data_IF_634417185317
#
_entry.id   IF_634417185317
#
_cell.length_a   1.000
_cell.length_b   1.000
_cell.length_c   1.000
_cell.angle_alpha   90.00
_cell.angle_beta   90.00
_cell.angle_gamma   90.00
#
_symmetry.space_group_name_H-M   'P 1'
#
loop_
_entity.id
_entity.type
_entity.pdbx_description
1 polymer ?
#
# COMPACT_ATOMS: atom_id res chain seq x y z
N UNK A 1 -29.95 13.55 1.36
CA UNK A 1 -30.41 12.69 0.63
C UNK A 1 -30.01 10.93 1.19
N UNK A 2 -28.91 10.67 1.66
CA UNK A 2 -28.10 9.80 2.00
C UNK A 2 -29.07 9.31 3.45
N UNK A 3 -29.77 9.81 4.62
CA UNK A 3 -30.64 9.59 5.77
C UNK A 3 -31.58 9.30 5.30
N UNK A 4 -32.79 9.14 4.06
CA UNK A 4 -33.69 8.96 3.76
C UNK A 4 -33.42 7.64 2.82
N UNK A 5 -32.61 7.05 2.36
CA UNK A 5 -32.05 5.96 1.77
C UNK A 5 -31.67 5.07 2.66
N UNK A 6 -31.13 4.70 4.03
CA UNK A 6 -31.00 3.99 4.87
C UNK A 6 -32.28 3.86 5.71
N UNK A 7 -33.20 4.81 5.48
CA UNK A 7 -34.11 4.19 6.83
C UNK A 7 -35.45 3.68 5.73
N UNK A 8 -35.14 3.72 4.09
CA UNK A 8 -35.95 3.50 3.46
C UNK A 8 -35.69 1.44 3.48
N UNK A 9 -34.29 1.47 3.24
CA UNK A 9 -34.08 0.10 3.52
C UNK A 9 -34.40 -0.75 4.99
N UNK A 10 -34.09 0.36 5.74
CA UNK A 10 -34.47 -0.53 7.38
C UNK A 10 -36.12 -0.57 7.36
N UNK A 11 -37.00 0.04 7.08
CA UNK A 11 -38.48 -0.23 6.43
C UNK A 11 -39.02 -2.08 5.86
N UNK A 12 -38.43 -1.76 4.61
CA UNK A 12 -38.31 -2.86 3.96
C UNK A 12 -38.03 -4.51 4.36
N UNK A 13 -36.94 -4.52 5.34
CA UNK A 13 -36.45 -5.62 6.10
C UNK A 13 -37.34 -6.00 7.35
N UNK A 14 -37.97 -5.07 7.52
CA UNK A 14 -39.33 -4.93 8.48
C UNK A 14 -40.22 -5.75 8.46
N UNK A 15 -41.10 -5.45 7.56
CA UNK A 15 -42.25 -5.82 6.92
C UNK A 15 -41.59 -7.89 6.25
N UNK A 16 -40.19 -7.42 5.55
CA UNK A 16 -40.42 -8.91 4.76
C UNK A 16 -39.86 -10.42 6.42
N UNK A 17 -39.26 -10.05 7.21
CA UNK A 17 -39.67 -10.76 8.71
C UNK A 17 -40.90 -10.60 9.12
N UNK A 18 -41.85 -9.70 8.92
CA UNK A 18 -43.33 -9.86 9.74
C UNK A 18 -44.23 -10.61 8.55
N UNK A 19 -43.81 -10.66 7.42
CA UNK A 19 -44.62 -11.51 6.60
C UNK A 19 -43.96 -12.96 6.93
N UNK A 20 -43.54 -13.41 6.77
CA UNK A 20 -43.08 -15.14 7.19
C UNK A 20 -43.12 -15.56 8.35
N UNK A 21 -43.20 -14.52 9.44
CA UNK A 21 -44.25 -15.12 10.92
C UNK A 21 -45.49 -15.48 10.81
N UNK A 22 -46.56 -14.95 9.85
CA UNK A 22 -47.67 -15.29 9.37
C UNK A 22 -47.62 -16.47 8.54
N UNK A 23 -47.00 -17.38 7.78
CA UNK A 23 -47.42 -18.41 6.68
C UNK A 23 -46.98 -19.63 7.33
N UNK A 24 -46.46 -19.90 8.52
CA UNK A 24 -46.03 -20.76 9.63
C UNK A 24 -46.29 -21.34 10.49
N UNK A 25 -47.55 -21.74 10.71
CA UNK A 25 -48.72 -22.39 11.41
C UNK A 25 -48.25 -23.33 12.64
N UNK A 26 -47.06 -23.45 12.14
CA UNK A 26 -46.93 -24.52 13.43
C UNK A 26 -45.19 -23.83 14.59
N UNK A 27 -45.54 -23.41 15.85
CA UNK A 27 -44.82 -22.95 16.63
C UNK A 27 -44.74 -21.74 17.50
N UNK A 28 -46.05 -21.26 17.09
CA UNK A 28 -45.86 -19.18 17.22
C UNK A 28 -44.94 -19.35 18.62
N UNK A 29 -45.36 -19.86 19.29
CA UNK A 29 -44.48 -19.69 21.10
C UNK A 29 -43.05 -19.19 20.68
N UNK A 30 -42.39 -20.23 20.16
CA UNK A 30 -40.63 -19.94 19.79
C UNK A 30 -40.79 -19.20 18.83
N UNK A 31 -41.50 -18.87 17.47
CA UNK A 31 -41.20 -17.67 16.71
C UNK A 31 -41.46 -16.16 17.55
N UNK A 32 -42.39 -16.41 18.05
CA UNK A 32 -42.61 -15.12 18.86
C UNK A 32 -41.32 -14.58 19.72
N UNK A 33 -41.10 -15.59 20.68
CA UNK A 33 -39.71 -15.45 21.36
C UNK A 33 -38.35 -15.05 20.58
N UNK A 34 -38.35 -15.67 19.29
CA UNK A 34 -37.24 -15.59 18.35
C UNK A 34 -37.47 -14.03 17.95
N UNK A 35 -38.71 -13.53 16.92
CA UNK A 35 -38.68 -12.07 16.84
C UNK A 35 -38.80 -11.12 17.62
N UNK A 36 -39.12 -11.23 19.02
CA UNK A 36 -39.08 -10.26 20.25
C UNK A 36 -37.52 -10.57 20.80
N UNK A 37 -36.64 -11.17 20.97
CA UNK A 37 -35.09 -10.96 20.40
C UNK A 37 -34.52 -10.68 19.65
N UNK A 38 -34.54 -10.34 18.35
CA UNK A 38 -34.38 -10.14 17.19
C UNK A 38 -34.51 -8.40 17.43
N UNK A 39 -35.74 -8.11 17.37
CA UNK A 39 -36.18 -7.27 17.67
C UNK A 39 -35.49 -6.16 18.59
N UNK A 40 -35.69 -6.52 20.01
CA UNK A 40 -34.19 -6.33 21.03
C UNK A 40 -32.83 -5.82 20.48
N UNK A 41 -32.39 -6.69 19.78
CA UNK A 41 -31.28 -6.36 19.08
C UNK A 41 -31.34 -5.66 18.01
N UNK A 42 -31.84 -5.46 17.34
CA UNK A 42 -32.42 -4.19 16.75
C UNK A 42 -32.42 -3.06 16.87
N UNK A 43 -33.38 -2.86 17.63
CA UNK A 43 -33.46 -1.61 18.58
C UNK A 43 -31.43 -0.97 19.32
N UNK A 44 -31.51 -2.16 20.15
CA UNK A 44 -30.50 -1.51 20.65
C UNK A 44 -28.99 -1.34 19.60
N UNK A 45 -29.23 -2.09 18.85
CA UNK A 45 -27.86 -1.93 17.36
C UNK A 45 -28.06 -0.13 17.31
N UNK A 46 -29.98 0.08 16.85
CA UNK A 46 -30.40 1.41 16.32
C UNK A 46 -29.82 2.44 17.68
N UNK A 47 -29.92 2.17 18.39
CA UNK A 47 -29.92 2.97 19.73
C UNK A 47 -28.57 3.23 19.66
N UNK A 48 -27.37 2.25 20.10
CA UNK A 48 -26.02 2.42 19.46
C UNK A 48 -25.45 3.03 18.27
N UNK A 49 -26.10 2.78 16.85
CA UNK A 49 -25.71 3.56 16.02
C UNK A 49 -26.23 5.08 15.94
N UNK A 50 -27.19 5.01 16.95
CA UNK A 50 -27.81 7.19 16.68
C UNK A 50 -26.68 7.50 18.23
N UNK A 51 -26.38 6.83 18.76
CA UNK A 51 -25.19 7.62 20.04
C UNK A 51 -23.95 7.62 19.01
N UNK A 52 -23.36 6.62 18.45
CA UNK A 52 -22.14 6.80 17.47
C UNK A 52 -22.45 7.84 16.33
N UNK A 53 -23.72 8.17 15.46
CA UNK A 53 -23.78 9.23 14.87
C UNK A 53 -23.90 10.55 15.70
N UNK A 54 -24.75 10.69 16.74
CA UNK A 54 -25.05 12.14 17.84
C UNK A 54 -23.52 12.71 18.00
N UNK A 55 -22.68 11.65 18.02
CA UNK A 55 -20.87 12.05 18.81
C UNK A 55 -20.27 12.09 17.76
N UNK A 56 -20.42 12.26 16.66
CA UNK A 56 -19.93 12.37 15.58
C UNK A 56 -19.93 14.04 15.04
N UNK A 57 -19.30 14.81 16.23
CA UNK A 57 -19.80 16.57 16.00
C UNK A 57 -18.70 16.86 14.49
N UNK A 58 -19.52 17.91 13.60
CA UNK A 58 -18.59 18.18 12.78
C UNK A 58 -17.15 18.52 12.93
N UNK A 59 -16.79 19.07 14.05
CA UNK A 59 -15.67 19.07 14.37
C UNK A 59 -14.67 17.99 14.53
N UNK A 60 -15.21 16.44 15.17
CA UNK A 60 -14.47 15.23 15.08
C UNK A 60 -14.36 14.82 13.76
N UNK A 61 -15.00 15.04 13.09
CA UNK A 61 -14.99 14.65 11.33
C UNK A 61 -14.09 15.15 10.67
N UNK A 62 -14.04 16.36 11.04
CA UNK A 62 -12.90 17.30 10.37
C UNK A 62 -11.77 17.19 11.00
N UNK A 63 -11.64 16.54 12.33
CA UNK A 63 -10.09 16.18 12.75
C UNK A 63 -9.54 14.63 12.19
N UNK A 64 -10.65 13.96 12.39
CA UNK A 64 -10.22 12.63 11.14
C UNK A 64 -10.23 12.92 10.02
N UNK A 65 -11.11 13.36 9.11
CA UNK A 65 -10.55 13.81 7.76
C UNK A 65 -8.74 14.59 7.74
N UNK A 66 -8.17 15.59 8.78
CA UNK A 66 -7.07 15.89 8.90
C UNK A 66 -5.90 15.14 9.52
N UNK A 67 -6.61 14.32 9.93
CA UNK A 67 -5.52 13.27 10.27
C UNK A 67 -5.45 12.13 9.38
N UNK A 68 -6.17 11.65 8.48
CA UNK A 68 -5.90 10.86 7.44
C UNK A 68 -5.46 11.65 6.32
N UNK A 69 -5.54 12.58 6.05
CA UNK A 69 -5.24 13.22 4.67
C UNK A 69 -3.40 13.33 4.66
N UNK A 70 -2.81 12.51 3.67
CA UNK A 70 -1.69 12.16 3.27
C UNK A 70 -1.40 13.79 2.41
N UNK A 71 -0.32 14.02 3.09
CA UNK A 71 0.33 15.17 1.78
C UNK A 71 1.16 14.25 1.37
N UNK A 72 0.50 13.83 -0.24
CA UNK A 72 0.91 13.48 -1.13
C UNK A 72 2.39 13.65 -1.83
N UNK A 73 2.88 15.20 -1.25
CA UNK A 73 4.16 15.81 -2.11
C UNK A 73 5.16 15.40 -0.77
N UNK A 74 4.55 15.17 0.14
CA UNK A 74 5.99 14.83 1.40
C UNK A 74 5.61 13.17 1.26
N UNK A 75 4.85 12.61 0.62
CA UNK A 75 5.19 10.94 0.39
C UNK A 75 5.67 10.62 -0.57
N UNK A 76 5.67 11.89 -1.73
CA UNK A 76 6.35 11.14 -2.91
C UNK A 76 7.96 11.30 -2.52
N UNK A 77 8.19 12.57 -1.52
CA UNK A 77 9.70 13.30 -1.49
C UNK A 77 10.07 12.49 0.08
N UNK A 78 9.79 11.43 0.39
CA UNK A 78 9.61 10.24 1.47
C UNK A 78 10.56 8.97 0.65
N UNK A 79 8.83 8.99 -0.45
CA UNK A 79 9.44 7.51 -0.77
C UNK A 79 10.90 8.01 -1.89
N UNK A 80 11.14 9.12 -2.87
CA UNK A 80 11.84 9.43 -3.30
C UNK A 80 13.36 9.17 -2.25
N UNK A 81 13.68 10.06 -1.32
CA UNK A 81 14.79 9.72 -0.65
C UNK A 81 15.14 8.37 -0.24
N UNK A 82 14.48 7.57 0.49
CA UNK A 82 14.11 6.41 0.79
C UNK A 82 14.81 5.18 -0.40
N UNK A 83 14.08 5.39 -1.62
CA UNK A 83 14.65 4.93 -3.10
C UNK A 83 16.09 5.11 -3.39
N UNK A 84 16.63 6.60 -3.01
CA UNK A 84 17.80 7.08 -3.75
C UNK A 84 18.63 6.52 -2.56
N UNK A 85 18.80 6.76 -1.70
CA UNK A 85 19.03 6.22 -0.96
C UNK A 85 20.15 4.30 -0.65
N UNK A 86 18.38 3.56 -0.84
CA UNK A 86 18.85 2.04 -0.75
C UNK A 86 19.12 1.74 -2.12
N UNK A 87 19.47 2.57 -3.68
CA UNK A 87 19.56 2.06 -5.04
C UNK A 87 21.16 2.78 -4.82
N UNK A 88 21.30 3.91 -4.55
CA UNK A 88 22.87 4.16 -3.93
C UNK A 88 23.81 3.84 -3.47
N UNK A 89 22.93 2.82 -2.27
CA UNK A 89 23.79 1.88 -1.53
C UNK A 89 24.30 0.33 -2.28
N UNK A 90 23.13 0.21 -2.71
CA UNK A 90 23.31 -1.14 -3.75
C UNK A 90 23.62 -1.20 -4.85
N UNK A 91 23.85 -0.23 -6.21
CA UNK A 91 24.38 0.13 -6.94
C UNK A 91 25.78 0.86 -6.90
N UNK A 92 26.14 0.82 -5.41
CA UNK A 92 27.30 2.05 -5.01
C UNK A 92 28.75 0.50 -4.62
N UNK A 93 29.66 1.25 -4.71
CA UNK A 93 31.15 0.38 -4.15
C UNK A 93 30.68 0.11 -2.33
N UNK A 94 30.96 -1.11 -2.08
CA UNK A 94 30.43 -1.91 -0.93
C UNK A 94 31.13 -2.79 -0.82
N UNK A 95 32.23 -2.06 0.14
CA UNK A 95 33.63 -2.63 0.67
C UNK A 95 32.83 -4.06 1.48
N UNK A 96 33.43 -5.33 1.52
CA UNK A 96 33.31 -6.69 1.86
C UNK A 96 33.15 -6.72 3.27
N UNK A 97 33.56 -5.88 3.96
CA UNK A 97 33.24 -5.99 5.36
C UNK A 97 31.93 -5.49 5.51
N UNK A 98 31.62 -4.26 4.85
CA UNK A 98 30.30 -3.38 4.88
C UNK A 98 29.11 -4.17 4.45
N UNK A 99 28.93 -5.48 3.80
CA UNK A 99 28.36 -5.30 3.13
C UNK A 99 26.49 -5.96 3.44
N UNK A 100 26.85 -6.67 4.99
CA UNK A 100 26.07 -7.13 5.71
C UNK A 100 25.21 -5.67 6.47
N UNK A 101 25.96 -4.45 6.38
CA UNK A 101 25.48 -3.06 6.86
C UNK A 101 24.61 -2.80 5.80
N UNK A 102 25.19 -2.66 4.44
CA UNK A 102 24.80 -2.34 3.51
C UNK A 102 23.11 -2.93 3.09
N UNK A 103 22.97 -4.27 3.82
CA UNK A 103 22.00 -4.98 3.27
C UNK A 103 20.75 -4.51 4.24
N UNK A 104 21.34 -4.34 5.27
CA UNK A 104 20.67 -4.15 6.73
C UNK A 104 20.04 -2.80 6.53
N UNK A 105 20.80 -1.82 5.80
CA UNK A 105 20.45 -0.17 5.55
C UNK A 105 18.88 -0.21 4.18
N UNK A 106 19.94 -1.41 3.24
CA UNK A 106 18.67 -1.21 2.23
C UNK A 106 17.16 -1.77 2.86
N UNK A 107 17.49 -3.11 3.44
CA UNK A 107 16.09 -3.22 4.03
C UNK A 107 15.39 -2.00 5.23
N UNK A 108 15.71 -1.54 6.15
CA UNK A 108 15.23 -0.62 6.57
C UNK A 108 14.81 0.69 5.60
N UNK A 109 15.33 1.15 4.58
CA UNK A 109 14.40 1.71 3.26
C UNK A 109 13.59 1.38 2.45
N UNK A 110 13.67 0.21 2.17
CA UNK A 110 12.42 -0.34 1.49
C UNK A 110 11.55 -1.40 1.93
N UNK A 111 12.15 -1.99 3.15
CA UNK A 111 11.13 -2.95 3.74
C UNK A 111 11.61 -4.48 3.52
N UNK A 112 11.52 -5.28 4.26
CA UNK A 112 12.36 -6.69 3.77
C UNK A 112 12.05 -7.11 2.53
N UNK A 113 10.78 -7.18 2.08
CA UNK A 113 10.37 -7.59 0.84
C UNK A 113 11.06 -6.90 -0.74
N UNK A 114 11.13 -5.78 -0.76
CA UNK A 114 11.81 -4.88 -1.34
C UNK A 114 13.20 -5.07 -1.60
N UNK A 115 13.87 -4.77 -0.36
CA UNK A 115 14.94 -4.33 0.03
C UNK A 115 15.47 -5.84 0.42
N UNK A 116 15.01 -7.26 0.27
CA UNK A 116 15.95 -8.66 -0.37
C UNK A 116 16.02 -8.29 -1.17
N UNK A 117 14.74 -8.18 -2.19
CA UNK A 117 15.40 -8.37 -3.72
C UNK A 117 16.30 -7.39 -3.97
N UNK A 118 16.42 -5.84 -3.81
CA UNK A 118 17.50 -5.06 -4.02
C UNK A 118 18.74 -5.86 -3.40
N UNK A 119 18.39 -6.04 -2.42
CA UNK A 119 19.98 -6.29 -1.83
C UNK A 119 20.67 -7.62 -2.65
N UNK A 120 19.87 -8.62 -3.08
CA UNK A 120 20.52 -10.04 -3.72
C UNK A 120 21.28 -9.23 -5.21
N UNK A 121 20.80 -8.12 -5.52
CA UNK A 121 21.75 -7.83 -6.76
C UNK A 121 22.97 -7.92 -6.16
N UNK A 122 23.18 -6.88 -5.05
CA UNK A 122 24.88 -7.15 -4.29
C UNK A 122 25.54 -8.57 -4.51
N UNK A 123 26.33 -8.77 -5.14
CA UNK A 123 27.57 -10.14 -4.82
C UNK A 123 27.36 -10.69 -3.42
N UNK A 124 27.50 -12.12 -2.89
CA UNK A 124 27.69 -12.53 -1.54
C UNK A 124 29.05 -12.25 -1.41
N UNK A 125 30.00 -12.00 -2.34
CA UNK A 125 31.53 -12.19 -1.87
C UNK A 125 31.86 -10.69 -2.28
N UNK A 126 31.24 -9.99 -1.82
CA UNK A 126 31.02 -8.18 -1.88
C UNK A 126 31.72 -7.87 -3.04
N UNK A 127 32.08 -8.45 -4.26
CA UNK A 127 32.05 -8.18 -5.45
C UNK A 127 30.87 -7.41 -5.99
N UNK A 128 31.29 -6.17 -6.58
CA UNK A 128 29.92 -5.62 -7.15
C UNK A 128 29.82 -5.72 -8.93
N UNK A 129 28.78 -6.65 -8.99
CA UNK A 129 28.83 -6.69 -10.67
C UNK A 129 29.25 -5.27 -11.57
N UNK A 130 28.54 -4.32 -10.66
CA UNK A 130 28.23 -2.77 -11.13
C UNK A 130 28.98 -1.64 -10.54
N UNK A 131 30.57 -1.51 -10.27
CA UNK A 131 31.37 -1.01 -9.89
C UNK A 131 30.71 0.50 -9.49
N UNK A 132 30.63 1.29 -8.38
CA UNK A 132 30.04 2.65 -8.91
C UNK A 132 29.70 3.70 -9.52
N UNK A 133 28.48 2.64 -9.73
CA UNK A 133 27.83 3.50 -12.00
C UNK A 133 26.60 3.44 -11.85
N UNK A 134 26.14 4.24 -11.10
CA UNK A 134 24.37 4.65 -11.22
C UNK A 134 24.86 6.07 -12.05
N UNK A 135 24.38 6.47 -12.77
CA UNK A 135 24.76 7.04 -13.89
C UNK A 135 23.59 8.14 -13.87
N UNK A 136 22.35 7.73 -13.55
CA UNK A 136 20.86 8.18 -13.16
C UNK A 136 19.78 7.18 -12.71
N UNK A 137 19.10 7.72 -11.60
CA UNK A 137 18.48 6.88 -10.76
C UNK A 137 16.78 7.58 -11.10
N UNK A 138 15.88 7.52 -12.51
CA UNK A 138 14.53 8.59 -12.04
C UNK A 138 13.56 7.33 -11.51
N UNK A 139 12.77 8.74 -10.41
CA UNK A 139 11.59 7.75 -10.26
C UNK A 139 10.21 8.44 -10.25
N UNK A 140 9.73 7.53 -10.94
CA UNK A 140 8.01 8.27 -11.23
C UNK A 140 6.97 7.68 -10.57
N UNK A 141 6.02 8.23 -10.31
CA UNK A 141 5.26 8.53 -9.22
C UNK A 141 3.63 8.26 -10.37
N UNK A 142 2.97 7.23 -9.78
CA UNK A 142 1.68 7.07 -10.27
C UNK A 142 0.27 7.32 -9.44
N UNK A 143 -0.83 7.47 -9.75
CA UNK A 143 -1.99 8.27 -9.53
C UNK A 143 -1.76 7.67 -7.79
N UNK A 144 -1.91 8.49 -6.61
CA UNK A 144 -2.70 8.26 -5.52
C UNK A 144 -3.98 7.81 -5.09
N UNK A 145 -4.41 6.69 -4.11
CA UNK A 145 -5.05 5.80 -4.25
C UNK A 145 -5.31 6.44 -2.73
N UNK A 146 -6.55 7.54 -2.56
CA UNK A 146 -7.12 7.83 -1.35
C UNK A 146 -7.70 6.59 -0.69
N UNK A 147 -8.30 5.66 -1.31
CA UNK A 147 -9.43 5.12 -0.08
C UNK A 147 -7.78 3.90 0.35
N UNK A 148 -6.86 3.46 -0.40
CA UNK A 148 -5.98 2.23 0.23
C UNK A 148 -4.85 3.01 0.78
N UNK A 149 -4.94 4.67 0.69
CA UNK A 149 -3.24 5.26 0.59
C UNK A 149 -1.78 4.56 -0.49
N UNK A 150 -2.75 3.95 -1.71
CA UNK A 150 -1.11 3.22 -2.42
C UNK A 150 -0.82 4.39 -3.40
N UNK A 151 0.00 3.92 -3.52
CA UNK A 151 1.02 4.99 -4.88
C UNK A 151 1.80 4.17 -5.85
N UNK A 152 1.61 3.73 -7.04
CA UNK A 152 2.34 3.04 -7.90
C UNK A 152 3.87 3.74 -7.89
N UNK A 153 5.19 3.05 -8.03
CA UNK A 153 6.15 3.63 -8.09
C UNK A 153 6.72 3.06 -9.49
N UNK A 154 7.67 3.33 -10.06
CA UNK A 154 8.31 3.14 -11.16
C UNK A 154 9.70 3.77 -10.91
N UNK A 155 10.60 2.95 -11.02
CA UNK A 155 12.29 3.27 -11.20
C UNK A 155 12.90 2.54 -12.09
N UNK A 156 13.63 3.65 -13.19
CA UNK A 156 14.69 3.39 -13.75
C UNK A 156 15.85 3.70 -13.39
N UNK A 157 17.04 2.76 -13.26
CA UNK A 157 18.06 2.68 -13.05
C UNK A 157 19.00 2.54 -14.44
N UNK A 158 19.77 4.00 -14.66
CA UNK A 158 20.87 3.43 -15.53
C UNK A 158 22.31 3.74 -14.75
N UNK A 159 22.89 2.44 -15.21
CA UNK A 159 24.36 1.92 -14.88
C UNK A 159 25.15 1.77 -15.64
N UNK A 160 26.44 1.17 -15.13
CA UNK A 160 27.76 0.75 -16.10
C UNK A 160 28.19 -0.45 -15.58
N UNK A 161 28.03 -2.02 -16.37
CA UNK A 161 28.39 -2.64 -16.00
C UNK A 161 29.55 -2.89 -15.11
N UNK A 162 30.63 -2.43 -15.87
CA UNK A 162 32.02 -2.15 -15.25
C UNK A 162 32.33 -0.46 -15.50
N UNK A 163 33.51 -0.21 -15.03
CA UNK A 163 34.21 1.00 -14.83
C UNK A 163 34.63 1.14 -16.57
N UNK A 164 35.47 0.26 -17.00
CA UNK A 164 35.73 -0.19 -18.28
C UNK A 164 34.89 0.38 -19.36
N UNK A 165 33.48 0.00 -18.96
CA UNK A 165 32.20 -0.47 -20.24
C UNK A 165 31.70 1.33 -20.40
N UNK A 166 32.31 0.93 -21.90
CA UNK A 166 31.57 2.27 -23.02
C UNK A 166 30.07 2.28 -23.01
N UNK A 167 29.14 1.18 -22.70
CA UNK A 167 27.92 1.21 -22.69
C UNK A 167 27.81 1.01 -21.44
N UNK A 168 25.64 1.89 -21.54
CA UNK A 168 24.67 1.43 -20.26
C UNK A 168 24.29 0.80 -19.88
N UNK A 169 24.04 -0.16 -18.87
CA UNK A 169 22.52 -0.73 -18.85
C UNK A 169 21.55 -0.43 -18.09
N UNK A 170 20.65 -0.74 -18.10
CA UNK A 170 19.44 -0.24 -17.35
C UNK A 170 18.53 -1.35 -17.07
N UNK A 171 18.06 -0.91 -15.79
CA UNK A 171 16.71 -1.60 -14.89
C UNK A 171 15.68 -0.83 -14.49
N UNK A 172 14.97 -2.09 -14.68
CA UNK A 172 13.42 -1.15 -14.62
C UNK A 172 12.94 -2.15 -13.18
N UNK A 173 12.09 -0.95 -11.99
CA UNK A 173 11.41 -1.63 -10.94
C UNK A 173 10.20 -1.14 -10.58
N UNK A 174 9.39 -1.81 -10.00
CA UNK A 174 8.09 -1.48 -9.81
C UNK A 174 8.03 -1.94 -8.66
N UNK A 175 6.91 -0.88 -8.00
CA UNK A 175 6.74 -1.27 -6.67
C UNK A 175 5.29 -0.55 -6.34
N UNK A 176 4.75 -0.58 -5.21
CA UNK A 176 3.60 0.12 -4.54
C UNK A 176 4.38 0.49 -3.30
N UNK A 177 3.64 1.86 -2.96
CA UNK A 177 4.24 2.58 -2.01
C UNK A 177 2.38 2.98 -1.39
N UNK A 178 2.59 2.86 -0.14
CA UNK A 178 1.41 3.32 0.80
C UNK A 178 2.08 4.24 1.70
N UNK A 179 1.05 5.43 1.17
CA UNK A 179 1.72 6.86 1.95
C UNK A 179 1.46 6.67 3.31
N UNK A 180 0.06 5.84 3.75
CA UNK A 180 -0.16 6.08 5.50
C UNK A 180 0.90 5.35 6.15
N UNK A 181 1.30 4.32 5.75
CA UNK A 181 2.26 3.25 6.53
C UNK A 181 3.84 3.42 6.41
N UNK A 182 4.06 4.11 5.31
CA UNK A 182 5.44 4.37 4.85
C UNK A 182 6.13 3.38 4.27
N UNK A 183 5.47 2.25 3.78
CA UNK A 183 6.09 1.11 3.35
C UNK A 183 5.77 0.74 2.32
N UNK A 184 6.83 0.02 1.24
CA UNK A 184 6.84 -0.51 -0.27
C UNK A 184 6.30 -2.32 0.22
N UNK A 185 5.96 -2.35 -1.00
CA UNK A 185 5.46 -4.03 -1.95
C UNK A 185 5.36 -3.98 -2.78
N UNK A 186 4.92 -5.87 -3.17
CA UNK A 186 4.75 -5.70 -4.45
C UNK A 186 5.81 -5.35 -5.18
N UNK A 187 7.12 -5.31 -4.88
CA UNK A 187 8.46 -4.85 -5.81
C UNK A 187 8.44 -5.86 -6.83
N UNK A 188 8.85 -5.64 -8.38
CA UNK A 188 9.47 -6.51 -9.30
C UNK A 188 10.40 -5.57 -10.22
N UNK A 189 11.49 -6.97 -10.66
CA UNK A 189 12.74 -6.39 -11.23
C UNK A 189 12.71 -6.90 -12.80
N UNK A 190 12.90 -5.85 -13.74
CA UNK A 190 13.01 -6.42 -14.75
C UNK A 190 14.37 -6.02 -14.99
N UNK A 191 15.71 -6.55 -15.46
CA UNK A 191 16.72 -5.99 -16.42
C UNK A 191 16.96 -5.27 -18.09
N UNK A 192 16.91 -4.41 -18.66
CA UNK A 192 16.83 -4.39 -19.81
C UNK A 192 18.01 -4.40 -20.23
N UNK A 193 18.16 -5.77 -21.19
CA UNK A 193 19.74 -5.44 -21.99
C UNK A 193 19.50 -4.50 -23.04
N UNK A 194 20.08 -3.09 -23.24
CA UNK A 194 20.24 -2.87 -24.17
C UNK A 194 21.34 -3.47 -25.48
N UNK A 195 20.93 -4.42 -26.59
CA UNK A 195 21.23 -4.74 -27.37
C UNK A 195 22.63 -4.19 -27.98
N UNK A 196 23.80 -4.21 -28.21
CA UNK A 196 24.48 -3.41 -28.76
C UNK A 196 24.30 -3.35 -29.90
N UNK A 197 24.44 -2.24 -30.88
CA UNK A 197 23.93 -2.14 -32.05
C UNK A 197 25.50 -2.26 -32.61
N UNK A 198 26.10 -3.44 -33.10
CA UNK A 198 26.89 -3.89 -34.30
C UNK A 198 26.82 -3.27 -35.30
N UNK A 199 27.15 -1.71 -35.35
CA UNK A 199 27.64 -1.19 -36.63
C UNK A 199 28.99 -1.77 -37.38
N UNK A 200 28.35 -2.64 -38.29
CA UNK A 200 29.40 -3.10 -39.25
C UNK A 200 29.46 -2.28 -40.18
#
# INVERSE_FOLDING_TARGET
>A
MFKQICAGIMTIAAIWIGGIAIHLGVGANSQLQTAKQAYRVNQTAIQQNHKRTNSLTKSSVSKMMLSNTVNVDDAKKDATDRINNAFNTAYGSVDKDKFNDAKKSIKHQLGSQFGNKLANLINPDGSIPYGNSIQECKIGFGKYDVNSGNMPVVITVKYKATESSTTSSYDYWTAIYNAHKKTFSKAQHEAIMTATQNNQ
#
